data_IF_341417954859
#
_entry.id   IF_341417954859
#
_cell.length_a   1.000
_cell.length_b   1.000
_cell.length_c   1.000
_cell.angle_alpha   90.00
_cell.angle_beta   90.00
_cell.angle_gamma   90.00
#
_symmetry.space_group_name_H-M   'P 1'
#
loop_
_entity.id
_entity.type
_entity.pdbx_description
1 polymer ?
#
# COMPACT_ATOMS: atom_id res chain seq x y z
N UNK A 1 2.93 -15.41 11.81
CA UNK A 1 2.78 -15.83 10.64
C UNK A 1 3.14 -14.48 9.72
N UNK A 2 3.98 -14.87 8.71
CA UNK A 2 4.39 -13.84 7.80
C UNK A 2 3.31 -13.89 6.85
N UNK A 3 3.05 -13.05 5.42
CA UNK A 3 2.68 -12.70 4.96
C UNK A 3 2.92 -13.17 3.49
N UNK A 4 1.96 -14.38 3.13
CA UNK A 4 2.53 -15.14 1.56
C UNK A 4 2.50 -16.52 2.37
N UNK A 5 2.76 -16.66 3.84
CA UNK A 5 3.62 -18.03 4.25
C UNK A 5 1.81 -19.00 4.74
N UNK A 6 0.47 -18.59 4.39
CA UNK A 6 -0.60 -19.37 5.31
C UNK A 6 -1.36 -19.94 3.91
N UNK A 7 -1.02 -19.67 2.65
CA UNK A 7 -2.21 -19.89 1.15
C UNK A 7 -0.90 -20.84 0.54
N UNK A 8 -1.99 -21.72 -0.28
CA UNK A 8 -0.93 -22.56 -1.04
C UNK A 8 -0.27 -21.98 -1.77
N UNK A 9 -1.75 -21.14 -2.37
CA UNK A 9 -0.78 -19.98 -3.63
C UNK A 9 -0.45 -18.68 -3.02
N UNK A 10 0.22 -18.05 -3.50
CA UNK A 10 0.57 -16.49 -3.30
C UNK A 10 0.88 -15.64 -4.79
N UNK A 11 0.26 -14.81 -4.86
CA UNK A 11 0.20 -13.41 -5.65
C UNK A 11 0.79 -12.45 -5.38
N UNK A 12 2.03 -12.00 -5.84
CA UNK A 12 2.66 -10.17 -5.90
C UNK A 12 2.71 -9.64 -6.38
N UNK A 13 1.52 -8.80 -6.65
CA UNK A 13 1.47 -7.92 -7.74
C UNK A 13 3.08 -7.50 -7.87
N UNK A 14 2.72 -6.80 -8.99
CA UNK A 14 4.35 -5.86 -9.83
C UNK A 14 3.76 -4.54 -10.73
N UNK A 15 2.21 -4.13 -10.09
CA UNK A 15 2.08 -3.33 -10.77
C UNK A 15 2.50 -1.67 -10.68
N UNK A 16 2.32 -0.81 -10.94
CA UNK A 16 2.94 0.73 -10.90
C UNK A 16 2.98 1.06 -9.46
N UNK A 17 1.67 0.77 -8.75
CA UNK A 17 1.77 1.49 -6.92
C UNK A 17 2.67 0.06 -6.08
N UNK A 18 3.15 -1.05 -6.66
CA UNK A 18 3.93 -2.09 -5.95
C UNK A 18 5.40 -1.58 -5.20
N UNK A 19 5.71 -2.41 -3.97
CA UNK A 19 7.07 -2.29 -4.16
C UNK A 19 8.13 -2.58 -4.73
N UNK A 20 7.74 -3.77 -5.40
CA UNK A 20 8.61 -3.70 -7.10
C UNK A 20 7.53 -3.38 -7.81
N UNK A 21 7.85 -2.61 -8.52
CA UNK A 21 6.85 -2.15 -10.03
C UNK A 21 7.77 -2.44 -11.34
N UNK A 22 7.10 -3.82 -11.87
CA UNK A 22 7.58 -3.72 -13.48
C UNK A 22 6.83 -2.94 -14.60
N UNK A 23 5.95 -2.39 -13.97
CA UNK A 23 4.91 -1.42 -14.68
C UNK A 23 3.61 -2.41 -15.22
N UNK A 24 3.56 -3.70 -14.53
CA UNK A 24 2.41 -3.87 -14.36
C UNK A 24 3.10 -5.72 -14.05
N UNK A 25 1.38 -6.18 -14.00
CA UNK A 25 1.43 -7.88 -13.63
C UNK A 25 1.90 -8.53 -12.37
N UNK A 26 1.94 -9.70 -11.87
CA UNK A 26 2.04 -10.38 -10.76
C UNK A 26 3.22 -11.45 -11.10
N UNK A 27 3.67 -11.99 -9.77
CA UNK A 27 4.73 -13.01 -9.57
C UNK A 27 3.62 -14.01 -9.19
N UNK A 28 3.05 -15.06 -9.44
CA UNK A 28 2.75 -16.88 -8.47
C UNK A 28 3.56 -17.31 -8.27
N UNK A 29 3.68 -17.65 -7.17
CA UNK A 29 4.09 -18.67 -6.50
C UNK A 29 3.66 -19.88 -5.47
N UNK A 30 3.90 -20.64 -4.96
CA UNK A 30 3.40 -22.31 -4.75
C UNK A 30 4.83 -22.86 -4.32
N UNK A 31 4.18 -23.35 -2.94
CA UNK A 31 5.50 -24.21 -2.27
C UNK A 31 4.80 -25.95 -3.07
N UNK A 32 4.02 -25.69 -3.15
CA UNK A 32 3.88 -27.37 -3.59
C UNK A 32 3.91 -27.51 -5.21
N UNK A 33 4.63 -28.58 -5.68
CA UNK A 33 5.44 -28.86 -6.80
C UNK A 33 4.06 -29.18 -7.76
N UNK A 34 2.98 -29.70 -7.15
CA UNK A 34 1.74 -30.30 -7.95
C UNK A 34 1.20 -28.97 -8.45
N UNK A 35 1.11 -27.96 -7.06
CA UNK A 35 0.46 -26.80 -7.87
C UNK A 35 1.19 -25.96 -9.08
N UNK A 36 2.51 -25.81 -8.63
CA UNK A 36 3.28 -25.54 -9.65
C UNK A 36 3.04 -25.91 -10.93
N UNK A 37 3.24 -27.26 -10.89
CA UNK A 37 3.29 -27.54 -12.75
C UNK A 37 2.00 -27.35 -12.77
N UNK A 38 0.88 -27.38 -12.25
CA UNK A 38 -0.69 -27.12 -13.12
C UNK A 38 -0.72 -25.99 -13.44
N UNK A 39 -0.18 -24.73 -12.38
CA UNK A 39 -0.58 -23.32 -12.97
C UNK A 39 0.79 -22.90 -13.97
N UNK A 40 1.81 -23.66 -14.29
CA UNK A 40 2.90 -23.64 -15.47
C UNK A 40 2.33 -23.97 -16.35
N UNK A 41 1.48 -25.47 -16.48
CA UNK A 41 0.84 -25.82 -17.60
C UNK A 41 -0.36 -24.17 -18.14
N UNK A 42 -1.18 -24.19 -17.23
CA UNK A 42 -2.71 -23.08 -17.53
C UNK A 42 -1.78 -22.11 -17.74
N UNK A 43 -0.51 -21.41 -17.04
CA UNK A 43 -0.07 -20.36 -18.33
C UNK A 43 0.52 -20.29 -19.40
N UNK A 44 1.14 -21.55 -19.75
CA UNK A 44 1.61 -21.81 -21.28
C UNK A 44 0.09 -21.97 -22.35
N UNK A 45 -0.60 -22.41 -21.37
CA UNK A 45 -1.60 -22.55 -22.41
C UNK A 45 -2.27 -20.80 -23.08
N UNK A 46 -2.21 -20.05 -21.86
CA UNK A 46 -2.75 -18.64 -21.90
C UNK A 46 -1.39 -17.90 -22.89
N UNK A 47 -0.31 -18.16 -22.92
CA UNK A 47 0.67 -18.03 -23.47
C UNK A 47 0.87 -17.51 -25.11
N UNK A 48 0.74 -16.20 -25.41
CA UNK A 48 1.43 -14.76 -25.08
C UNK A 48 0.87 -13.95 -24.56
N UNK A 49 -0.49 -14.03 -24.23
CA UNK A 49 -1.08 -12.73 -23.45
C UNK A 49 -0.72 -12.51 -22.24
N UNK A 50 -0.47 -13.34 -21.05
CA UNK A 50 -0.10 -13.06 -19.95
C UNK A 50 0.83 -13.46 -19.44
N UNK A 51 2.10 -13.51 -20.12
CA UNK A 51 3.50 -13.52 -19.76
C UNK A 51 4.04 -12.11 -19.74
N UNK A 52 4.92 -12.10 -18.05
CA UNK A 52 5.79 -10.86 -18.50
C UNK A 52 6.79 -10.57 -19.54
N UNK A 53 6.55 -9.67 -20.02
CA UNK A 53 7.72 -9.18 -21.36
C UNK A 53 8.91 -9.18 -20.30
N UNK A 54 10.16 -9.84 -20.83
CA UNK A 54 11.06 -10.21 -20.42
C UNK A 54 12.35 -8.54 -20.11
N UNK A 55 12.25 -7.38 -20.85
CA UNK A 55 12.49 -6.40 -20.11
C UNK A 55 12.17 -6.41 -19.11
N UNK A 56 10.30 -6.47 -18.53
CA UNK A 56 10.29 -6.31 -17.34
C UNK A 56 10.17 -7.10 -16.46
N UNK A 57 10.34 -8.45 -16.52
CA UNK A 57 10.93 -9.41 -15.34
C UNK A 57 12.51 -8.98 -15.06
N UNK A 58 13.49 -8.59 -16.24
CA UNK A 58 14.88 -7.61 -16.03
C UNK A 58 14.69 -6.81 -15.33
N UNK A 59 13.46 -5.72 -15.34
CA UNK A 59 13.54 -4.83 -14.05
C UNK A 59 12.77 -4.91 -12.95
N UNK A 60 12.51 -6.34 -12.54
CA UNK A 60 11.57 -6.69 -10.97
C UNK A 60 13.00 -7.13 -10.53
N UNK A 61 13.77 -8.20 -11.34
CA UNK A 61 15.44 -8.50 -10.83
C UNK A 61 16.25 -7.63 -10.32
N UNK A 62 16.45 -6.27 -10.84
CA UNK A 62 16.93 -5.26 -10.72
C UNK A 62 16.69 -4.64 -8.92
N UNK A 63 15.20 -4.70 -9.15
CA UNK A 63 14.68 -3.96 -8.06
C UNK A 63 14.63 -4.91 -7.01
N UNK A 64 14.61 -6.36 -7.13
CA UNK A 64 14.58 -7.49 -5.46
C UNK A 64 15.78 -7.13 -5.48
N UNK A 65 17.12 -7.04 -6.22
CA UNK A 65 18.24 -7.28 -5.59
C UNK A 65 18.68 -5.69 -4.42
N UNK A 66 17.86 -4.93 -4.75
CA UNK A 66 17.56 -3.54 -3.72
C UNK A 66 16.70 -3.69 -2.60
N UNK A 67 15.90 -4.52 -2.60
CA UNK A 67 14.60 -4.60 -1.83
C UNK A 67 14.96 -4.26 -0.50
N UNK A 68 16.03 -4.25 0.11
CA UNK A 68 15.97 -4.26 1.89
C UNK A 68 16.37 -2.51 1.62
N UNK A 69 16.72 -2.06 0.76
CA UNK A 69 17.08 -0.83 0.64
C UNK A 69 15.84 -0.21 0.37
N UNK A 70 15.10 -0.42 -0.45
CA UNK A 70 13.88 0.26 -0.26
C UNK A 70 13.13 0.31 0.82
N UNK A 71 12.68 -0.76 0.73
CA UNK A 71 12.48 -1.22 2.37
C UNK A 71 12.76 -0.33 3.82
N UNK A 72 14.16 -0.49 3.86
CA UNK A 72 14.61 0.30 4.95
C UNK A 72 14.51 2.09 4.72
N UNK A 73 14.51 2.49 3.39
CA UNK A 73 13.69 3.90 3.37
C UNK A 73 12.22 4.35 3.08
N UNK A 74 11.76 2.98 2.70
CA UNK A 74 10.15 3.60 3.44
C UNK A 74 9.71 2.97 4.82
N UNK A 75 10.32 2.51 5.70
CA UNK A 75 10.08 2.47 6.75
C UNK A 75 10.50 3.43 7.62
N UNK A 76 11.72 4.46 7.50
CA UNK A 76 12.12 5.49 7.92
C UNK A 76 11.59 6.77 8.01
N UNK A 77 10.31 6.57 6.71
CA UNK A 77 9.58 7.53 6.01
C UNK A 77 8.19 7.58 6.94
N UNK A 78 7.95 6.06 7.14
CA UNK A 78 6.66 5.53 7.49
C UNK A 78 7.31 6.03 9.39
N UNK A 79 8.41 5.89 10.07
CA UNK A 79 8.16 6.26 11.47
C UNK A 79 7.92 7.84 11.04
N UNK A 80 8.78 8.59 10.48
CA UNK A 80 8.55 10.29 10.64
C UNK A 80 6.99 10.61 10.53
N UNK A 81 6.24 10.26 9.32
CA UNK A 81 5.15 10.59 9.43
C UNK A 81 4.14 9.86 10.94
N UNK A 82 4.40 8.73 11.41
CA UNK A 82 4.07 7.80 12.23
C UNK A 82 3.77 8.92 13.92
N UNK A 83 5.31 9.50 13.91
CA UNK A 83 5.53 10.80 14.95
C UNK A 83 4.68 12.10 14.56
N UNK A 84 4.72 12.16 13.51
CA UNK A 84 3.81 13.51 13.10
C UNK A 84 2.34 13.42 13.98
N UNK A 85 1.86 12.31 12.78
CA UNK A 85 0.12 11.97 13.34
C UNK A 85 0.17 11.87 15.00
N UNK A 86 0.87 11.27 15.57
CA UNK A 86 0.89 11.35 16.95
C UNK A 86 0.43 12.40 17.84
N UNK A 87 1.11 13.76 17.04
CA UNK A 87 0.66 15.03 17.80
C UNK A 87 -0.65 15.46 17.48
N UNK A 88 -1.68 14.80 16.78
CA UNK A 88 -2.50 14.49 16.45
C UNK A 88 -4.27 13.71 16.87
N UNK A 89 -5.17 14.70 16.76
CA UNK A 89 -5.94 12.97 16.94
C UNK A 89 -6.66 12.36 16.39
N UNK A 90 -5.94 12.13 15.10
CA UNK A 90 -6.03 11.09 13.84
C UNK A 90 -5.45 9.69 14.71
N UNK A 91 -5.70 8.87 13.66
CA UNK A 91 -5.02 7.65 13.80
C UNK A 91 -4.50 7.04 12.64
N UNK A 92 -3.04 6.35 12.53
CA UNK A 92 -2.46 5.82 12.15
C UNK A 92 -3.36 4.41 11.64
N UNK A 93 -3.93 4.40 10.27
CA UNK A 93 -4.77 2.66 9.84
C UNK A 93 -3.63 1.49 9.97
N UNK A 94 -3.81 0.56 10.75
CA UNK A 94 -3.72 -0.99 10.83
C UNK A 94 -2.62 -0.68 12.05
N UNK A 95 -2.30 0.33 12.80
CA UNK A 95 -1.79 0.22 13.74
C UNK A 95 -2.82 -0.45 15.39
N UNK A 96 -2.14 -1.00 15.69
CA UNK A 96 -3.35 -1.42 17.19
C UNK A 96 -2.85 -3.12 17.54
N UNK A 97 -1.81 -3.56 16.86
CA UNK A 97 -1.55 -5.27 17.40
C UNK A 97 0.15 -4.51 17.63
N UNK A 98 0.45 -5.36 19.05
CA UNK A 98 1.71 -5.51 19.25
C UNK A 98 2.59 -5.84 18.75
N UNK A 99 2.46 -6.53 17.19
CA UNK A 99 3.34 -6.85 16.60
C UNK A 99 3.59 -6.25 15.36
N UNK A 100 2.53 -5.13 14.93
CA UNK A 100 2.46 -4.63 13.57
C UNK A 100 3.69 -4.30 13.17
N UNK A 101 4.50 -4.91 12.52
CA UNK A 101 5.75 -3.94 11.12
C UNK A 101 5.35 -3.84 9.98
N UNK A 102 5.10 -2.56 9.74
CA UNK A 102 4.56 -1.73 8.16
C UNK A 102 5.78 -2.26 7.60
N UNK A 103 6.01 -2.42 6.40
CA UNK A 103 6.62 -2.61 5.11
C UNK A 103 6.66 -1.17 4.37
N UNK A 104 6.32 -0.51 5.14
CA UNK A 104 5.99 1.04 4.25
C UNK A 104 5.45 0.94 2.72
N UNK A 105 4.48 -0.56 2.77
CA UNK A 105 4.09 -0.13 0.82
C UNK A 105 3.01 1.13 1.41
N UNK A 106 1.90 1.82 2.34
CA UNK A 106 1.29 2.40 2.21
C UNK A 106 1.02 3.37 3.11
N UNK A 107 0.92 4.58 3.49
CA UNK A 107 1.01 5.55 4.85
C UNK A 107 -0.42 6.11 4.63
N UNK A 108 -1.46 5.55 5.52
CA UNK A 108 -3.23 5.46 5.54
C UNK A 108 -3.92 6.19 6.93
N UNK A 109 -3.97 7.82 7.41
CA UNK A 109 -4.45 7.89 8.04
C UNK A 109 -6.28 8.49 8.38
N UNK A 110 -6.51 7.79 9.56
CA UNK A 110 -7.86 7.69 9.59
C UNK A 110 -8.31 9.38 10.18
N UNK A 111 -8.85 10.25 9.51
CA UNK A 111 -8.88 11.79 10.06
C UNK A 111 -10.57 11.81 10.51
N UNK A 112 -10.19 12.66 11.55
CA UNK A 112 -11.79 13.13 12.35
C UNK A 112 -12.46 14.10 11.39
N UNK A 113 -11.99 14.90 10.54
CA UNK A 113 -12.63 15.57 9.41
C UNK A 113 -12.96 14.59 8.08
N UNK A 114 -13.95 15.49 7.32
CA UNK A 114 -14.42 14.37 6.40
C UNK A 114 -12.76 14.57 5.04
N UNK A 115 -12.92 13.02 4.71
CA UNK A 115 -11.41 13.20 3.90
C UNK A 115 -11.63 14.27 3.01
N UNK A 116 -12.21 14.75 2.18
CA UNK A 116 -12.39 15.70 1.32
C UNK A 116 -11.49 17.17 1.36
N UNK A 117 -11.81 17.42 2.83
CA UNK A 117 -11.72 18.77 3.63
C UNK A 117 -9.91 18.33 4.15
N UNK A 118 -9.32 17.04 4.49
CA UNK A 118 -8.01 16.84 4.60
C UNK A 118 -7.31 16.80 3.09
N UNK A 119 -7.88 15.77 2.46
CA UNK A 119 -7.30 16.28 0.86
C UNK A 119 -7.03 17.44 0.56
N UNK A 120 -7.61 18.65 0.56
CA UNK A 120 -7.88 20.05 0.36
C UNK A 120 -7.18 20.97 1.15
N UNK A 121 -6.79 20.68 2.30
CA UNK A 121 -5.83 21.00 3.33
C UNK A 121 -4.25 20.32 2.83
N UNK A 122 -4.01 19.58 2.67
CA UNK A 122 -2.73 18.71 1.86
C UNK A 122 -2.02 19.49 0.17
N UNK A 123 -3.42 19.45 -0.13
CA UNK A 123 -3.09 20.09 -1.72
C UNK A 123 -2.43 21.80 -1.84
N UNK A 124 -2.95 22.38 -0.26
CA UNK A 124 -2.26 24.07 0.13
C UNK A 124 -0.85 24.12 0.12
N UNK A 125 -0.15 22.66 0.36
CA UNK A 125 1.24 22.42 0.76
C UNK A 125 1.31 21.48 -0.45
N UNK A 126 1.07 21.36 -1.74
CA UNK A 126 1.67 20.49 -2.82
C UNK A 126 1.63 18.87 -2.48
N UNK A 127 1.25 18.34 -2.05
CA UNK A 127 0.77 17.05 -0.41
C UNK A 127 -0.24 16.42 -1.76
N UNK A 128 -0.15 15.23 -2.55
CA UNK A 128 -0.78 14.42 -3.10
C UNK A 128 -1.56 13.75 -2.08
N UNK A 129 -2.67 14.02 -1.39
CA UNK A 129 -3.64 12.78 -0.80
C UNK A 129 -4.31 12.56 -1.40
N UNK A 130 -5.23 10.80 -1.07
CA UNK A 130 -6.54 10.44 -1.93
C UNK A 130 -6.99 9.61 -0.95
N UNK A 131 -8.25 9.30 -1.01
CA UNK A 131 -9.52 8.67 0.05
C UNK A 131 -8.31 7.04 -0.74
N UNK A 132 -8.46 6.72 0.68
CA UNK A 132 -7.61 5.31 0.44
C UNK A 132 -8.31 4.02 0.58
N UNK A 133 -9.50 3.86 0.61
CA UNK A 133 -10.16 2.84 0.17
C UNK A 133 -11.58 3.14 -1.49
N UNK A 134 -11.57 4.13 -1.84
CA UNK A 134 -12.19 4.24 -3.19
C UNK A 134 -12.92 3.52 -3.48
N UNK A 135 -11.65 2.34 -4.39
CA UNK A 135 -11.74 1.35 -5.38
C UNK A 135 -12.09 0.11 -4.54
N UNK A 136 -12.51 -0.33 -2.83
CA UNK A 136 -12.26 -1.09 -2.60
C UNK A 136 -13.69 -1.48 -2.47
N UNK A 137 -14.38 -3.28 -2.37
CA UNK A 137 -15.46 -3.85 -2.49
C UNK A 137 -16.55 -3.07 -1.34
N UNK A 138 -15.97 -2.64 0.23
CA UNK A 138 -16.01 -2.16 1.31
C UNK A 138 -17.12 -1.02 0.58
N UNK A 139 -16.38 0.26 -0.60
CA UNK A 139 -17.14 0.94 -0.40
C UNK A 139 -18.37 1.32 -0.85
N UNK A 140 -19.18 0.10 -1.41
CA UNK A 140 -20.10 -0.61 -2.59
C UNK A 140 -21.71 -0.41 -1.20
N UNK A 141 -20.70 -0.93 0.28
CA UNK A 141 -21.92 -1.17 1.74
C UNK A 141 -21.39 -0.19 2.66
N UNK A 142 -21.30 1.33 2.39
CA UNK A 142 -21.35 2.57 3.05
C UNK A 142 -22.57 2.81 3.73
N UNK A 143 -23.93 2.47 3.06
CA UNK A 143 -25.43 2.41 3.72
C UNK A 143 -25.46 1.45 4.49
N UNK A 144 -24.30 0.41 4.60
CA UNK A 144 -25.12 -0.89 5.29
C UNK A 144 -24.07 -0.99 6.96
N UNK A 145 -24.04 0.48 7.45
CA UNK A 145 -23.24 0.32 8.79
C UNK A 145 -23.52 -0.37 10.01
N UNK A 146 -24.91 -0.62 10.09
CA UNK A 146 -25.41 -1.57 11.25
C UNK A 146 -24.71 -3.13 10.72
N UNK A 147 -24.20 -3.42 9.75
CA UNK A 147 -23.58 -4.60 9.31
C UNK A 147 -22.20 -4.41 9.33
N UNK A 148 -21.53 -3.45 9.06
CA UNK A 148 -19.81 -3.43 9.03
C UNK A 148 -19.66 -1.96 10.05
N UNK A 149 -20.04 -2.22 11.33
CA UNK A 149 -20.15 -0.77 12.35
C UNK A 149 -18.47 -0.54 12.49
N UNK A 150 -16.91 -1.23 12.63
CA UNK A 150 -16.06 -1.02 12.45
C UNK A 150 -15.40 -0.38 11.07
N UNK A 151 -15.60 -1.27 10.16
CA UNK A 151 -14.75 -1.41 8.85
C UNK A 151 -15.15 -0.14 7.99
N UNK A 152 -16.89 0.51 7.86
CA UNK A 152 -17.20 1.74 7.00
C UNK A 152 -16.76 2.78 7.70
N UNK A 153 -16.82 3.23 9.20
CA UNK A 153 -15.98 4.33 9.54
C UNK A 153 -14.30 4.53 9.30
N UNK A 154 -14.06 3.17 9.17
CA UNK A 154 -12.35 3.21 8.87
C UNK A 154 -12.28 3.73 7.30
N UNK A 155 -13.20 2.99 6.39
CA UNK A 155 -12.95 3.12 5.25
C UNK A 155 -13.49 4.46 4.59
N UNK A 156 -14.19 4.95 4.77
CA UNK A 156 -14.69 6.39 4.81
C UNK A 156 -14.27 7.33 5.25
N UNK A 157 -13.24 7.40 6.33
CA UNK A 157 -12.50 8.36 7.10
C UNK A 157 -10.90 8.16 6.93
N UNK A 158 -10.53 7.24 5.40
CA UNK A 158 -9.04 6.71 5.58
C UNK A 158 -8.97 7.95 4.30
N UNK A 159 -7.40 7.89 4.83
CA UNK A 159 -7.00 9.57 3.02
C UNK A 159 -5.41 8.82 3.14
N UNK A 160 -4.75 8.19 2.35
CA UNK A 160 -3.53 7.93 2.44
C UNK A 160 -2.54 9.15 1.60
N UNK A 161 -1.62 9.21 2.20
CA UNK A 161 -0.84 10.15 2.06
C UNK A 161 0.51 9.38 1.11
N UNK A 162 1.57 10.27 0.38
CA UNK A 162 2.74 9.62 -0.36
C UNK A 162 3.76 8.69 0.78
N UNK A 163 4.25 7.81 -0.29
CA UNK A 163 5.07 7.10 0.55
C UNK A 163 5.88 6.13 -0.54
N UNK A 164 6.99 6.63 -0.73
CA UNK A 164 8.03 5.87 -1.79
C UNK A 164 9.21 6.25 -1.45
N UNK A 165 10.32 5.56 -2.45
CA UNK A 165 11.73 5.34 -1.66
C UNK A 165 12.42 6.71 -1.88
N UNK A 166 12.06 7.40 -3.11
CA UNK A 166 12.54 8.71 -3.95
C UNK A 166 11.94 9.73 -3.29
N UNK A 167 11.22 10.19 -2.55
CA UNK A 167 11.14 11.28 -1.73
C UNK A 167 12.12 12.04 -1.62
N UNK A 168 12.05 13.54 -2.07
CA UNK A 168 12.95 14.43 -1.09
C UNK A 168 12.72 14.77 0.15
N UNK A 169 13.50 14.98 0.62
CA UNK A 169 13.78 15.49 1.84
C UNK A 169 12.80 16.60 2.28
N UNK A 170 12.80 17.64 1.07
CA UNK A 170 11.53 18.51 1.17
C UNK A 170 10.29 18.37 0.84
N UNK A 171 10.28 17.04 0.19
CA UNK A 171 8.60 16.72 0.25
C UNK A 171 7.81 15.72 1.56
N UNK A 172 9.12 15.09 2.04
CA UNK A 172 8.95 14.01 3.31
C UNK A 172 8.39 15.39 4.49
N UNK A 173 9.18 16.77 4.51
CA UNK A 173 9.27 17.72 5.30
C UNK A 173 7.48 18.48 5.09
N UNK A 174 7.07 18.68 3.77
CA UNK A 174 5.84 19.06 3.62
C UNK A 174 4.53 18.15 4.18
N UNK A 175 5.12 16.51 3.80
CA UNK A 175 3.93 15.61 3.90
C UNK A 175 4.45 15.36 5.76
N UNK A 176 4.97 15.65 6.45
CA UNK A 176 5.24 15.67 7.75
C UNK A 176 4.56 16.90 8.90
N UNK A 177 4.60 18.24 7.73
CA UNK A 177 4.04 19.25 8.01
C UNK A 177 2.34 19.05 8.09
N UNK A 178 1.94 18.83 7.19
CA UNK A 178 0.30 18.37 6.71
C UNK A 178 0.14 17.90 7.97
N UNK A 179 0.31 15.99 8.22
CA UNK A 179 0.10 15.26 8.94
C UNK A 179 0.29 15.77 10.45
N UNK A 180 0.46 16.56 10.75
CA UNK A 180 0.85 17.40 12.31
C UNK A 180 0.15 18.45 12.75
N UNK A 181 -1.16 19.06 11.52
CA UNK A 181 -1.75 19.52 11.68
C UNK A 181 -3.16 18.76 11.25
N UNK A 182 -3.32 17.79 10.65
CA UNK A 182 -4.53 17.23 10.47
C UNK A 182 -5.17 16.97 11.25
N UNK A 183 -6.73 16.94 10.85
CA UNK A 183 -8.31 17.18 12.28
C UNK A 183 -8.80 15.50 11.77
#
# INVERSE_FOLDING_TARGET
LKPGMAGSIVIASTEEDSVISTGGGAIVLSSSEEISNALSKEVSRLSPYIELPDMNAALGIVQITKLDNVLGRRNNIYKIYSQAVMKTNCKVFGTGAMDFFSNGYGFSVIVNTKPDEAISFAQKYQVSARKTFSGAIGARYQDRFDRFPKAIPALTRAVSFPIYPFLSAVEIESVQKVLSHIH
#
